data_IF_923190158688
#
_entry.id   IF_923190158688
#
_cell.length_a   1.000
_cell.length_b   1.000
_cell.length_c   1.000
_cell.angle_alpha   90.00
_cell.angle_beta   90.00
_cell.angle_gamma   90.00
#
_symmetry.space_group_name_H-M   'P 1'
#
loop_
_entity.id
_entity.type
_entity.pdbx_description
1 polymer ?
#
# COMPACT_ATOMS: atom_id res chain seq x y z
N UNK A 1 -45.40 18.95 55.70
CA UNK A 1 -44.62 19.85 55.02
C UNK A 1 -43.80 19.38 53.59
N UNK A 2 -44.27 19.97 52.67
CA UNK A 2 -43.38 20.93 52.48
C UNK A 2 -41.42 21.62 52.45
N UNK A 3 -40.89 21.62 51.21
CA UNK A 3 -41.16 21.94 50.28
C UNK A 3 -39.11 21.72 49.28
N UNK A 4 -39.50 21.91 48.06
CA UNK A 4 -38.60 22.43 46.93
C UNK A 4 -37.22 22.30 47.12
N UNK A 5 -36.05 22.47 46.07
CA UNK A 5 -36.26 22.65 44.55
C UNK A 5 -35.38 21.59 43.82
N UNK A 6 -35.13 21.30 42.67
CA UNK A 6 -34.23 20.58 41.36
C UNK A 6 -33.25 21.99 41.28
N UNK A 7 -31.74 21.45 41.00
CA UNK A 7 -30.63 22.32 40.26
C UNK A 7 -29.99 21.46 39.02
N UNK A 8 -30.01 20.92 38.18
CA UNK A 8 -29.19 21.34 37.29
C UNK A 8 -27.40 21.09 37.43
N UNK A 9 -26.48 20.55 36.87
CA UNK A 9 -26.57 20.02 35.17
C UNK A 9 -25.20 18.54 35.61
N UNK A 10 -25.26 17.91 34.59
CA UNK A 10 -23.80 17.44 33.84
C UNK A 10 -23.89 16.54 32.63
N UNK A 11 -23.66 17.03 31.60
CA UNK A 11 -23.61 17.02 30.04
C UNK A 11 -22.99 16.11 29.99
N UNK A 12 -22.89 15.13 28.57
CA UNK A 12 -21.38 14.39 28.27
C UNK A 12 -21.32 12.80 28.88
N UNK A 13 -22.15 11.71 28.08
CA UNK A 13 -21.20 10.56 27.66
C UNK A 13 -22.34 10.31 26.43
N UNK A 14 -21.77 10.79 25.48
CA UNK A 14 -21.99 10.56 24.15
C UNK A 14 -20.63 10.12 23.48
N UNK A 15 -19.86 9.40 23.69
CA UNK A 15 -18.81 9.24 22.48
C UNK A 15 -17.54 8.31 23.75
N UNK A 16 -17.69 7.07 23.11
CA UNK A 16 -16.39 6.27 23.25
C UNK A 16 -16.37 5.13 22.57
N UNK A 17 -17.15 4.60 21.54
CA UNK A 17 -17.27 3.62 21.12
C UNK A 17 -15.97 3.27 19.59
N UNK A 18 -16.00 4.98 19.32
CA UNK A 18 -15.26 5.22 17.97
C UNK A 18 -14.04 5.29 18.34
N UNK A 19 -12.87 4.92 19.38
CA UNK A 19 -11.49 5.41 20.02
C UNK A 19 -11.06 4.07 19.22
N UNK A 20 -11.36 2.73 19.48
CA UNK A 20 -11.10 1.74 19.28
C UNK A 20 -10.31 0.93 18.48
N UNK A 21 -11.02 1.53 16.85
CA UNK A 21 -11.01 1.82 15.82
C UNK A 21 -9.55 1.91 14.86
N UNK A 22 -9.55 3.14 15.61
CA UNK A 22 -8.06 4.17 15.12
C UNK A 22 -7.31 3.81 16.30
N UNK A 23 -6.82 2.93 17.09
CA UNK A 23 -5.58 2.59 17.49
C UNK A 23 -5.26 1.49 16.99
N UNK A 24 -5.73 0.47 16.21
CA UNK A 24 -5.46 -0.70 15.37
C UNK A 24 -4.37 -0.13 14.21
N UNK A 25 -4.85 0.57 13.16
CA UNK A 25 -4.51 1.26 12.47
C UNK A 25 -3.66 2.21 12.49
N UNK A 26 -3.45 2.97 13.59
CA UNK A 26 -2.02 3.38 13.55
C UNK A 26 -0.61 2.82 14.04
N UNK A 27 -0.90 1.65 14.86
CA UNK A 27 0.31 0.46 15.00
C UNK A 27 0.36 0.16 13.93
N UNK A 28 -0.17 -0.27 12.99
CA UNK A 28 0.46 -1.32 11.80
C UNK A 28 0.94 -0.07 10.69
N UNK A 29 0.11 0.91 10.65
CA UNK A 29 0.52 2.46 9.85
C UNK A 29 2.53 2.57 10.34
N UNK A 30 2.58 2.56 12.08
CA UNK A 30 3.95 2.53 12.74
C UNK A 30 4.56 1.76 12.33
N UNK A 31 4.15 0.43 12.21
CA UNK A 31 5.17 -0.63 11.91
C UNK A 31 5.45 -0.84 10.52
N UNK A 32 4.82 -0.33 9.56
CA UNK A 32 4.74 -0.13 7.96
C UNK A 32 5.83 1.09 7.46
N UNK A 33 5.98 1.83 8.46
CA UNK A 33 6.57 3.06 8.44
C UNK A 33 8.26 2.80 9.08
N UNK A 34 8.43 2.22 9.93
CA UNK A 34 9.39 1.62 10.27
C UNK A 34 10.09 1.10 9.44
N UNK A 35 9.10 0.16 9.06
CA UNK A 35 9.61 -1.32 7.52
C UNK A 35 10.40 -0.43 6.42
N UNK A 36 9.79 0.17 6.19
CA UNK A 36 9.75 1.20 5.07
C UNK A 36 11.27 1.78 5.22
N UNK A 37 11.68 2.46 6.54
CA UNK A 37 13.04 3.14 6.73
C UNK A 37 14.67 2.38 6.50
N UNK A 38 14.20 0.95 6.50
CA UNK A 38 15.01 -0.46 6.76
C UNK A 38 15.63 -0.45 5.18
N UNK A 39 14.45 -0.76 4.12
CA UNK A 39 14.83 -1.01 3.38
C UNK A 39 14.08 -0.46 2.05
N UNK A 40 14.35 0.23 1.18
CA UNK A 40 13.20 0.69 0.03
C UNK A 40 13.01 -0.95 -1.14
N UNK A 41 13.09 -1.91 -0.84
CA UNK A 41 13.50 -2.91 -2.09
C UNK A 41 12.48 -3.69 -1.28
N UNK A 42 12.37 -3.99 0.45
CA UNK A 42 11.69 -4.21 1.29
C UNK A 42 10.44 -4.07 0.53
N UNK A 43 10.22 -2.56 0.60
CA UNK A 43 9.27 -1.63 0.58
C UNK A 43 8.25 -2.09 -0.78
N UNK A 44 8.88 -1.87 -1.76
CA UNK A 44 8.80 -2.68 -2.88
C UNK A 44 8.15 -3.96 -3.13
N UNK A 45 8.61 -4.97 -2.59
CA UNK A 45 8.32 -6.26 -2.31
C UNK A 45 6.74 -6.61 -1.63
N UNK A 46 6.65 -5.54 -0.73
CA UNK A 46 5.10 -5.73 -0.54
C UNK A 46 4.34 -5.28 -0.50
N UNK A 47 4.55 -4.14 -1.65
CA UNK A 47 3.92 -3.23 -3.21
C UNK A 47 3.16 -4.77 -3.87
N UNK A 48 4.03 -5.56 -4.87
CA UNK A 48 3.93 -6.31 -5.26
C UNK A 48 3.55 -7.71 -4.27
N UNK A 49 2.93 -7.97 -3.14
CA UNK A 49 3.23 -9.01 -2.75
C UNK A 49 4.02 -10.37 -3.02
N UNK A 50 5.64 -9.92 -3.28
CA UNK A 50 6.34 -10.65 -3.67
C UNK A 50 7.18 -11.24 -2.69
N UNK A 51 7.17 -10.87 -1.46
CA UNK A 51 7.72 -11.51 -0.16
C UNK A 51 8.03 -12.73 0.31
N UNK A 52 6.99 -13.98 0.04
CA UNK A 52 7.15 -15.22 -0.31
C UNK A 52 8.15 -16.07 -0.83
N UNK A 53 8.36 -15.20 -2.28
CA UNK A 53 8.72 -15.55 -3.34
C UNK A 53 10.37 -16.04 -3.15
N UNK A 54 11.32 -17.18 -3.19
CA UNK A 54 12.03 -17.33 -2.47
C UNK A 54 13.01 -17.23 -3.40
N UNK A 55 12.77 -16.53 -5.19
CA UNK A 55 14.10 -15.92 -5.67
C UNK A 55 14.12 -14.09 -4.88
N UNK A 56 13.22 -13.88 -4.17
CA UNK A 56 13.29 -12.19 -3.57
C UNK A 56 14.51 -12.11 -2.64
N UNK A 57 14.64 -13.07 -1.68
CA UNK A 57 15.89 -13.30 -0.93
C UNK A 57 17.47 -12.30 -1.18
N UNK A 58 17.89 -12.22 -2.70
CA UNK A 58 19.05 -11.99 -3.34
C UNK A 58 18.84 -10.59 -3.38
N UNK A 59 17.29 -10.02 -3.77
CA UNK A 59 17.41 -8.52 -3.93
C UNK A 59 18.21 -7.58 -3.10
N UNK A 60 19.32 -6.99 -3.08
CA UNK A 60 19.77 -5.85 -2.83
C UNK A 60 20.08 -4.07 -3.28
N UNK A 61 19.46 -4.41 -4.55
CA UNK A 61 19.64 -3.30 -5.45
C UNK A 61 18.44 -3.16 -6.68
N UNK A 62 18.24 -1.87 -7.03
CA UNK A 62 17.13 -2.01 -8.11
C UNK A 62 17.48 -2.71 -9.66
N UNK A 63 18.91 -2.87 -9.69
CA UNK A 63 19.32 -3.53 -10.88
C UNK A 63 19.21 -5.20 -10.92
N UNK A 64 18.79 -6.10 -9.49
CA UNK A 64 18.25 -6.90 -9.11
C UNK A 64 16.66 -7.57 -9.57
N UNK A 65 15.85 -6.06 -9.91
CA UNK A 65 14.67 -6.56 -10.66
C UNK A 65 14.62 -6.82 -12.29
N UNK A 66 15.87 -6.72 -12.75
CA UNK A 66 16.06 -6.58 -14.23
C UNK A 66 15.59 -8.41 -14.79
N UNK A 67 16.53 -9.12 -13.39
CA UNK A 67 15.83 -10.42 -13.79
C UNK A 67 14.49 -11.04 -13.94
N UNK A 68 13.47 -9.82 -13.01
CA UNK A 68 12.05 -10.27 -12.60
C UNK A 68 11.60 -10.05 -13.94
N UNK A 69 11.77 -8.81 -14.43
CA UNK A 69 11.14 -7.77 -15.05
C UNK A 69 11.21 -8.35 -16.27
N UNK A 70 12.47 -9.10 -16.96
CA UNK A 70 12.18 -9.95 -17.78
C UNK A 70 11.54 -11.33 -18.16
N UNK A 71 11.67 -11.72 -16.43
CA UNK A 71 10.39 -12.91 -16.63
C UNK A 71 9.15 -12.85 -16.82
N UNK A 72 8.75 -11.72 -16.38
CA UNK A 72 7.63 -11.64 -16.03
C UNK A 72 6.92 -10.99 -14.56
N UNK A 73 6.35 -10.27 -14.53
CA UNK A 73 5.65 -10.45 -12.59
C UNK A 73 4.10 -10.75 -12.64
N UNK A 74 3.18 -11.34 -12.31
CA UNK A 74 2.32 -11.94 -12.24
C UNK A 74 1.37 -10.78 -12.08
N UNK A 75 0.02 -10.89 -12.60
CA UNK A 75 -0.70 -9.77 -12.96
C UNK A 75 -1.45 -9.67 -11.39
N UNK A 76 -1.48 -10.57 -10.53
CA UNK A 76 -1.84 -10.43 -9.06
C UNK A 76 -1.27 -9.35 -8.70
N UNK A 77 0.03 -8.63 -8.88
CA UNK A 77 0.87 -8.05 -8.33
C UNK A 77 0.48 -6.34 -8.79
N UNK A 78 -0.08 -6.17 -9.82
CA UNK A 78 -0.77 -5.42 -10.49
C UNK A 78 -1.99 -4.60 -9.62
N UNK A 79 -3.00 -6.00 -8.90
CA UNK A 79 -4.15 -5.60 -8.54
C UNK A 79 -4.21 -5.28 -7.05
N UNK A 80 -2.51 -6.19 -6.11
CA UNK A 80 -2.03 -5.73 -4.78
C UNK A 80 -2.01 -4.21 -4.86
N UNK A 81 -0.92 -3.96 -5.90
CA UNK A 81 -0.28 -2.57 -5.69
C UNK A 81 -1.42 -1.46 -6.18
N UNK A 82 -2.46 -1.84 -7.04
CA UNK A 82 -3.54 -0.35 -7.56
C UNK A 82 -4.53 -0.52 -5.94
N UNK A 83 -5.00 -1.84 -5.21
CA UNK A 83 -5.58 -1.94 -4.02
C UNK A 83 -4.86 -1.03 -2.63
N UNK A 84 -3.80 -0.79 -2.64
CA UNK A 84 -2.66 -0.25 -1.95
C UNK A 84 -2.36 1.45 -2.45
N UNK A 85 -2.34 1.57 -2.98
CA UNK A 85 -2.32 3.21 -3.58
C UNK A 85 -3.67 3.97 -4.34
N UNK A 86 -4.84 3.28 -4.09
CA UNK A 86 -5.94 3.55 -4.34
C UNK A 86 -6.29 3.79 -6.03
N UNK A 87 -5.39 3.45 -6.98
CA UNK A 87 -5.08 3.42 -8.15
C UNK A 87 -6.63 2.59 -8.65
N UNK A 88 -7.68 3.37 -10.17
CA UNK A 88 -8.28 2.19 -10.74
C UNK A 88 -7.35 1.99 -11.89
N UNK A 89 -8.04 0.49 -12.41
CA UNK A 89 -8.26 -0.13 -13.72
C UNK A 89 -7.69 0.38 -14.66
N UNK A 90 -8.20 1.74 -15.10
CA UNK A 90 -8.10 2.31 -15.90
C UNK A 90 -7.29 2.88 -15.83
N UNK A 91 -6.69 3.69 -14.92
CA UNK A 91 -5.09 4.79 -14.41
C UNK A 91 -4.43 3.53 -14.30
N UNK A 92 -4.21 2.34 -13.91
CA UNK A 92 -2.74 1.46 -14.21
C UNK A 92 -3.07 1.25 -15.30
N UNK A 93 -4.21 0.57 -16.28
CA UNK A 93 -3.93 0.50 -17.46
C UNK A 93 -2.89 1.40 -18.39
N UNK A 94 -3.32 2.45 -18.29
CA UNK A 94 -2.34 3.69 -18.81
C UNK A 94 -1.22 3.93 -18.36
N UNK A 95 -0.32 3.24 -17.10
CA UNK A 95 0.57 3.70 -16.54
C UNK A 95 1.20 2.24 -16.97
N UNK A 96 0.95 1.15 -17.27
CA UNK A 96 0.93 -0.17 -18.15
C UNK A 96 1.31 0.08 -19.55
N UNK A 97 0.93 1.12 -20.10
CA UNK A 97 0.84 1.14 -21.61
C UNK A 97 -0.07 -0.07 -22.15
N UNK A 98 -1.19 -0.44 -21.70
CA UNK A 98 -1.80 -1.36 -21.71
C UNK A 98 -3.25 -0.56 -21.92
N UNK A 99 -4.44 -1.36 -22.45
CA UNK A 99 -6.10 -1.60 -22.46
C UNK A 99 -6.49 -2.19 -20.74
N UNK A 100 -7.41 -1.07 -20.14
CA UNK A 100 -8.32 -1.81 -18.75
C UNK A 100 -8.86 -3.58 -19.33
N UNK A 101 -9.56 -3.31 -20.90
CA UNK A 101 -10.14 -4.84 -21.20
C UNK A 101 -8.64 -5.83 -21.42
N UNK A 102 -7.12 -5.16 -21.60
CA UNK A 102 -6.12 -6.33 -21.79
C UNK A 102 -5.85 -6.80 -20.32
N UNK A 103 -6.07 -6.04 -19.36
CA UNK A 103 -5.47 -6.58 -17.98
C UNK A 103 -6.49 -7.02 -17.48
N UNK A 104 -7.97 -6.66 -17.65
CA UNK A 104 -9.15 -7.25 -17.06
C UNK A 104 -9.49 -8.78 -17.79
N UNK A 105 -8.48 -9.13 -18.84
CA UNK A 105 -8.47 -10.27 -19.26
C UNK A 105 -7.67 -11.39 -18.68
N UNK A 106 -6.35 -10.73 -17.87
CA UNK A 106 -5.13 -11.64 -17.28
C UNK A 106 -5.85 -12.23 -16.30
N UNK A 107 -5.33 -13.63 -16.02
CA UNK A 107 -5.89 -14.34 -15.23
C UNK A 107 -4.55 -13.68 -13.44
N UNK A 108 -5.05 -13.81 -12.58
CA UNK A 108 -3.63 -13.52 -11.44
C UNK A 108 -2.41 -13.79 -11.44
N UNK A 109 -2.26 -15.09 -11.98
CA UNK A 109 -1.02 -15.61 -12.22
C UNK A 109 -0.36 -15.32 -13.55
N UNK A 110 -1.16 -14.98 -14.32
CA UNK A 110 -0.18 -14.79 -15.80
C UNK A 110 0.42 -13.39 -15.63
N UNK A 111 1.79 -13.71 -16.14
CA UNK A 111 2.91 -12.94 -16.06
C UNK A 111 2.17 -11.60 -17.46
N UNK A 112 2.70 -10.68 -16.80
CA UNK A 112 2.69 -9.04 -17.89
C UNK A 112 4.29 -9.49 -18.39
N UNK A 113 4.03 -8.71 -20.13
CA UNK A 113 5.10 -8.09 -20.66
C UNK A 113 6.51 -8.12 -19.63
N UNK A 114 7.92 -7.85 -20.45
CA UNK A 114 8.84 -7.03 -20.37
C UNK A 114 8.36 -5.21 -19.94
N UNK A 115 7.95 -4.65 -20.61
CA UNK A 115 7.74 -3.64 -20.66
C UNK A 115 6.17 -2.94 -19.38
N UNK A 116 5.66 -3.86 -19.00
CA UNK A 116 4.52 -3.78 -18.07
C UNK A 116 5.04 -3.96 -16.59
N UNK A 117 6.02 -5.44 -16.77
CA UNK A 117 6.37 -5.57 -15.66
C UNK A 117 7.68 -4.52 -14.77
N UNK A 118 8.35 -3.99 -15.84
CA UNK A 118 8.84 -2.65 -15.84
C UNK A 118 8.46 -1.37 -15.39
N UNK A 119 7.31 -1.34 -15.85
CA UNK A 119 6.18 0.24 -15.08
C UNK A 119 5.77 -0.69 -14.04
N UNK A 120 5.04 -1.58 -13.48
CA UNK A 120 4.71 -1.54 -12.08
C UNK A 120 5.90 -1.74 -11.20
N UNK A 121 7.11 -2.15 -11.50
CA UNK A 121 8.11 -1.94 -10.49
C UNK A 121 8.40 -0.49 -10.36
N UNK A 122 8.95 0.08 -11.43
CA UNK A 122 8.70 1.71 -11.71
C UNK A 122 8.25 2.74 -10.60
N UNK A 123 6.58 2.36 -10.85
CA UNK A 123 5.95 2.85 -10.03
C UNK A 123 5.74 2.78 -8.44
N UNK A 124 6.39 1.28 -7.80
CA UNK A 124 6.05 0.72 -6.85
C UNK A 124 7.26 1.34 -6.27
N UNK A 125 8.51 1.48 -7.07
CA UNK A 125 9.67 2.12 -6.74
C UNK A 125 9.37 3.75 -5.86
N UNK A 126 8.86 4.59 -7.11
CA UNK A 126 8.53 6.25 -7.12
C UNK A 126 7.64 5.96 -5.55
N UNK A 127 6.52 5.02 -5.31
CA UNK A 127 5.32 5.44 -4.15
C UNK A 127 6.65 5.13 -2.98
N UNK A 128 7.36 4.11 -2.90
CA UNK A 128 8.19 3.84 -1.61
C UNK A 128 9.14 4.93 -1.69
N UNK A 129 9.29 5.65 -2.53
CA UNK A 129 10.04 7.08 -2.47
C UNK A 129 9.17 8.21 -1.86
N UNK A 130 8.14 7.86 -2.12
CA UNK A 130 7.18 9.02 -2.01
C UNK A 130 6.77 9.24 -0.59
N UNK A 131 6.28 7.49 -0.17
CA UNK A 131 5.92 7.35 1.63
C UNK A 131 7.43 7.92 2.31
N UNK A 132 8.52 7.29 1.69
CA UNK A 132 9.83 7.87 2.72
C UNK A 132 10.13 9.83 3.18
N UNK A 133 9.45 10.28 1.92
CA UNK A 133 9.70 11.90 1.79
C UNK A 133 9.02 12.42 2.54
N UNK A 134 7.16 12.03 1.89
CA UNK A 134 6.11 12.98 2.39
C UNK A 134 5.71 12.51 3.77
N UNK A 135 5.63 11.47 3.67
CA UNK A 135 5.14 10.75 5.50
C UNK A 135 5.89 10.99 6.63
N UNK A 136 7.47 10.65 6.41
CA UNK A 136 7.95 10.78 7.67
C UNK A 136 8.30 12.32 8.04
N UNK A 137 8.73 13.11 6.94
CA UNK A 137 9.21 14.66 7.02
C UNK A 137 7.87 15.31 7.45
N UNK A 138 6.66 14.82 7.66
CA UNK A 138 5.81 15.87 8.23
C UNK A 138 5.29 15.51 10.23
N UNK A 139 6.60 15.32 10.72
CA UNK A 139 6.63 15.36 11.94
C UNK A 139 7.40 16.93 12.27
N UNK A 140 7.28 17.86 12.05
CA UNK A 140 7.43 19.13 12.26
C UNK A 140 6.15 20.29 12.97
#
# INVERSE_FOLDING_TARGET
MKKKYPEEEDNASVVNESSAALLSDKSEKMRFSAIAYISPIRRVLSFLSLENEKNFDSLKSKTDFIGFIRKGIPKKAVDELCDIIEFSALEMANILHTTDRTLRRYTANQLLNPEQSERLVELAFLYARGEEVFLYNGSV
#
